data_IF_077775527807
#
_entry.id   IF_077775527807
#
_cell.length_a   1.000
_cell.length_b   1.000
_cell.length_c   1.000
_cell.angle_alpha   90.00
_cell.angle_beta   90.00
_cell.angle_gamma   90.00
#
_symmetry.space_group_name_H-M   'P 1'
#
loop_
_entity.id
_entity.type
_entity.pdbx_description
1 polymer ?
#
# COMPACT_ATOMS: atom_id res chain seq x y z
N UNK A 1 14.03 9.42 3.55
CA UNK A 1 15.25 9.01 2.06
C UNK A 1 13.76 7.97 1.33
N UNK A 2 13.47 8.43 0.24
CA UNK A 2 12.54 7.88 -0.95
C UNK A 2 13.24 6.59 -1.35
N UNK A 3 12.27 5.04 -1.24
CA UNK A 3 12.76 4.05 -1.22
C UNK A 3 13.09 3.89 -3.12
N UNK A 4 14.19 3.46 -3.43
CA UNK A 4 14.62 3.26 -4.35
C UNK A 4 13.96 2.84 -5.71
N UNK A 5 13.58 2.63 -6.61
CA UNK A 5 12.84 1.86 -7.60
C UNK A 5 12.80 0.21 -7.77
N UNK A 6 12.30 -0.76 -7.78
CA UNK A 6 12.79 -1.30 -7.38
C UNK A 6 11.08 -2.56 -7.02
N UNK A 7 11.64 -3.69 -6.97
CA UNK A 7 10.24 -5.04 -6.27
C UNK A 7 10.22 -5.33 -4.71
N UNK A 8 8.98 -5.04 -4.56
CA UNK A 8 8.94 -5.08 -3.26
C UNK A 8 7.71 -5.78 -2.36
N UNK A 9 7.74 -7.03 -1.01
CA UNK A 9 7.04 -6.77 -0.67
C UNK A 9 6.31 -5.85 0.61
N UNK A 10 5.04 -5.70 0.82
CA UNK A 10 4.80 -4.88 1.87
C UNK A 10 4.00 -5.14 2.62
N UNK A 11 4.14 -5.49 4.25
CA UNK A 11 3.61 -5.96 4.73
C UNK A 11 2.80 -5.14 6.29
N UNK A 12 1.93 -5.45 7.22
CA UNK A 12 2.06 -3.98 7.97
C UNK A 12 2.82 -4.50 9.45
N UNK A 13 2.79 -3.36 10.05
CA UNK A 13 3.74 -3.62 11.16
C UNK A 13 2.95 -4.04 12.04
N UNK A 14 2.22 -3.76 12.62
CA UNK A 14 1.04 -4.48 13.92
C UNK A 14 0.99 -5.45 13.49
N UNK A 15 0.87 -6.02 12.08
CA UNK A 15 0.02 -7.52 11.91
C UNK A 15 0.58 -7.97 10.96
N UNK A 16 2.08 -8.52 10.36
CA UNK A 16 2.67 -8.78 9.73
C UNK A 16 2.25 -10.21 8.82
N UNK A 17 1.46 -10.56 9.18
CA UNK A 17 0.60 -11.76 8.45
C UNK A 17 -0.24 -10.96 7.61
N UNK A 18 -0.56 -9.38 7.53
CA UNK A 18 -1.64 -9.55 6.67
C UNK A 18 0.05 -8.21 5.30
N UNK A 19 -0.71 -9.11 4.29
CA UNK A 19 0.31 -8.59 2.77
C UNK A 19 -0.40 -7.99 2.10
N UNK A 20 -0.38 -7.36 1.04
CA UNK A 20 -1.05 -6.94 -0.28
C UNK A 20 -1.23 -8.38 -0.94
N UNK A 21 -2.30 -8.70 -1.61
CA UNK A 21 -3.39 -10.16 -2.27
C UNK A 21 -4.35 -9.51 -3.22
N UNK A 22 -4.32 -10.21 -4.40
CA UNK A 22 -5.43 -10.07 -5.73
C UNK A 22 -6.31 -10.94 -4.68
N UNK A 23 -7.62 -10.11 -5.16
CA UNK A 23 -8.87 -10.88 -4.69
C UNK A 23 -9.75 -11.29 -5.79
N UNK A 24 -9.59 -9.95 -7.01
CA UNK A 24 -10.12 -10.44 -8.24
C UNK A 24 -9.08 -10.02 -9.04
N UNK A 25 -10.03 -9.52 -10.79
CA UNK A 25 -8.90 -9.08 -11.61
C UNK A 25 -8.00 -7.28 -11.42
N UNK A 26 -8.72 -6.73 -10.44
CA UNK A 26 -8.63 -5.57 -10.41
C UNK A 26 -8.37 -4.87 -9.02
N UNK A 27 -9.00 -5.53 -7.82
CA UNK A 27 -8.82 -5.42 -6.97
C UNK A 27 -7.98 -5.63 -5.84
N UNK A 28 -7.28 -5.55 -4.89
CA UNK A 28 -6.21 -5.54 -3.96
C UNK A 28 -6.50 -5.47 -2.76
N UNK A 29 -6.52 -6.37 -1.94
CA UNK A 29 -7.03 -6.23 -0.61
C UNK A 29 -5.89 -7.00 0.67
N UNK A 30 -5.73 -7.15 1.65
CA UNK A 30 -4.58 -6.93 2.80
C UNK A 30 -5.46 -8.88 3.08
N UNK A 31 -4.51 -9.73 2.84
CA UNK A 31 -4.99 -10.91 3.14
C UNK A 31 -3.86 -11.43 4.05
N UNK A 32 -3.80 -12.71 4.99
CA UNK A 32 -3.13 -13.13 5.68
C UNK A 32 -2.13 -14.15 4.48
N UNK A 33 -2.61 -14.55 3.80
CA UNK A 33 -2.00 -15.51 2.69
C UNK A 33 -0.72 -14.64 1.70
N UNK A 34 -1.28 -13.29 1.22
CA UNK A 34 -0.89 -12.54 0.70
C UNK A 34 0.91 -12.27 0.19
N UNK A 35 1.44 -12.56 -0.98
CA UNK A 35 2.18 -12.78 -1.31
C UNK A 35 2.95 -11.51 -2.85
N UNK A 36 2.44 -11.21 -2.85
CA UNK A 36 1.65 -10.02 -4.02
C UNK A 36 3.47 -8.91 -4.09
N UNK A 37 4.39 -9.41 -4.79
CA UNK A 37 5.42 -8.02 -5.44
C UNK A 37 4.57 -7.04 -5.91
N UNK A 38 5.09 -5.80 -5.31
CA UNK A 38 4.92 -4.82 -5.57
C UNK A 38 5.99 -4.05 -6.49
N UNK A 39 5.85 -3.27 -7.55
CA UNK A 39 6.56 -2.56 -8.19
C UNK A 39 6.50 -1.28 -7.46
N UNK A 40 7.70 -0.53 -7.09
CA UNK A 40 7.76 1.12 -6.97
C UNK A 40 8.35 1.79 -7.55
N UNK A 41 8.19 2.98 -8.47
CA UNK A 41 8.74 3.95 -9.28
C UNK A 41 8.68 5.11 -8.79
N UNK A 42 10.17 5.42 -8.57
CA UNK A 42 9.80 7.11 -8.22
C UNK A 42 9.73 8.10 -9.51
N UNK A 43 8.21 8.86 -9.15
CA UNK A 43 7.73 9.84 -10.44
C UNK A 43 7.57 11.06 -9.78
N UNK A 44 8.51 12.15 -9.83
CA UNK A 44 8.57 13.65 -9.91
C UNK A 44 8.34 14.03 -8.37
N UNK A 45 9.24 13.42 -7.64
CA UNK A 45 9.23 13.11 -6.23
C UNK A 45 8.05 12.60 -5.10
N UNK A 46 7.47 11.98 -5.77
CA UNK A 46 6.47 10.88 -5.17
C UNK A 46 6.92 9.40 -5.77
N UNK A 47 6.05 8.74 -5.48
CA UNK A 47 6.36 7.17 -5.97
C UNK A 47 4.65 6.61 -6.29
N UNK A 48 4.96 5.88 -7.10
CA UNK A 48 3.78 4.84 -7.86
C UNK A 48 4.13 3.44 -7.19
N UNK A 49 2.68 2.84 -7.11
CA UNK A 49 2.93 1.43 -6.57
C UNK A 49 1.77 0.48 -7.53
N UNK A 50 2.71 -0.34 -7.71
CA UNK A 50 2.41 -1.18 -9.45
C UNK A 50 2.39 -2.53 -8.51
N UNK A 51 0.85 -2.85 -8.46
CA UNK A 51 0.86 -4.45 -7.83
C UNK A 51 1.16 -5.56 -9.15
N UNK A 52 2.54 -6.18 -9.12
CA UNK A 52 2.54 -6.98 -10.29
C UNK A 52 1.77 -8.17 -10.07
N UNK A 53 0.59 -8.72 -11.12
CA UNK A 53 -0.21 -9.55 -10.98
C UNK A 53 0.30 -9.52 -12.80
N UNK A 54 0.70 -10.99 -13.60
CA UNK A 54 1.34 -11.23 -14.55
C UNK A 54 0.54 -10.88 -15.77
N UNK A 55 -0.10 -9.36 -15.71
CA UNK A 55 -0.54 -8.97 -16.64
C UNK A 55 -0.37 -7.24 -16.57
N UNK A 56 0.44 -6.44 -17.73
CA UNK A 56 0.72 -5.14 -17.46
C UNK A 56 0.05 -4.56 -17.53
N UNK A 57 -1.76 -4.32 -17.68
CA UNK A 57 -2.64 -3.27 -17.43
C UNK A 57 -3.60 -3.64 -16.37
N UNK A 58 -2.74 -4.43 -15.48
CA UNK A 58 -3.93 -4.47 -14.01
C UNK A 58 -3.75 -3.67 -12.92
N UNK A 59 -3.82 -2.22 -13.33
CA UNK A 59 -3.89 -0.93 -12.28
C UNK A 59 -4.99 -1.49 -11.62
N UNK A 60 -4.96 -1.77 -9.90
CA UNK A 60 -5.50 -1.95 -8.62
C UNK A 60 -6.48 -0.29 -8.31
N UNK A 61 -7.49 -0.65 -8.51
CA UNK A 61 -8.48 0.58 -7.87
C UNK A 61 -8.50 0.59 -6.54
N UNK A 62 -7.76 1.02 -5.90
CA UNK A 62 -7.95 0.93 -4.02
C UNK A 62 -8.92 1.94 -4.01
N UNK A 63 -10.09 1.35 -4.38
CA UNK A 63 -11.42 2.44 -3.90
C UNK A 63 -11.71 2.54 -2.26
N UNK A 64 -11.67 3.73 -2.18
CA UNK A 64 -12.23 4.08 -0.72
C UNK A 64 -13.86 4.98 -0.97
N UNK A 65 -14.83 4.56 -0.29
CA UNK A 65 -15.82 4.82 -0.76
C UNK A 65 -16.15 6.27 -0.16
N UNK A 66 -15.08 6.56 0.80
CA UNK A 66 -15.11 7.58 1.56
C UNK A 66 -14.36 8.96 1.10
N UNK A 67 -13.41 8.91 0.10
CA UNK A 67 -12.62 9.93 -0.89
C UNK A 67 -12.22 10.47 -2.22
N UNK A 68 -12.89 9.34 -2.98
CA UNK A 68 -13.35 9.31 -4.13
C UNK A 68 -11.80 9.47 -4.98
N UNK A 69 -11.02 8.22 -4.47
CA UNK A 69 -9.56 8.42 -4.62
C UNK A 69 -9.69 7.39 -6.26
N UNK A 70 -9.57 7.42 -7.34
CA UNK A 70 -9.08 6.59 -8.41
C UNK A 70 -7.93 6.40 -8.52
N UNK A 71 -7.35 4.84 -8.79
CA UNK A 71 -5.82 4.41 -8.89
C UNK A 71 -5.28 5.00 -9.82
N UNK A 72 -6.11 5.59 -11.23
CA UNK A 72 -5.58 5.79 -12.12
C UNK A 72 -4.39 6.91 -12.45
N UNK A 73 -4.36 7.74 -11.02
CA UNK A 73 -3.28 8.78 -11.21
C UNK A 73 -2.86 9.06 -9.51
N UNK A 74 -3.00 7.66 -8.34
CA UNK A 74 -2.21 7.83 -7.26
C UNK A 74 -1.01 7.77 -7.42
N UNK A 75 -0.63 8.68 -6.81
CA UNK A 75 0.79 9.11 -6.55
C UNK A 75 1.45 8.75 -4.72
N UNK A 76 2.03 8.42 -4.24
CA UNK A 76 2.47 7.93 -3.04
C UNK A 76 3.78 7.91 -2.51
N UNK A 77 3.41 9.15 -1.35
CA UNK A 77 4.41 9.60 -0.28
C UNK A 77 5.13 8.17 0.75
N UNK A 78 6.26 7.35 0.39
CA UNK A 78 6.66 6.46 1.37
C UNK A 78 7.52 6.81 1.77
N UNK A 79 7.47 7.24 3.21
CA UNK A 79 8.61 7.95 4.15
C UNK A 79 8.75 7.29 4.94
N UNK A 80 10.39 6.91 5.52
CA UNK A 80 10.73 6.31 6.67
C UNK A 80 10.14 6.99 7.76
N UNK A 81 9.68 5.73 8.66
CA UNK A 81 9.15 5.60 10.39
C UNK A 81 9.83 5.28 11.53
N UNK A 82 10.73 4.65 10.89
CA UNK A 82 11.57 3.83 12.12
C UNK A 82 12.91 3.20 11.63
N UNK A 83 13.13 2.13 12.11
CA UNK A 83 13.76 1.31 11.98
C UNK A 83 13.40 -0.20 10.91
N UNK A 84 13.25 0.19 9.62
CA UNK A 84 12.56 -1.11 8.98
C UNK A 84 11.19 -0.46 9.10
N UNK A 85 10.32 0.67 9.02
CA UNK A 85 8.84 0.78 9.47
C UNK A 85 8.89 2.15 7.83
N UNK A 86 7.99 2.20 7.42
CA UNK A 86 7.47 3.28 6.42
C UNK A 86 6.00 3.40 6.60
N UNK A 87 5.99 5.49 6.13
CA UNK A 87 4.31 5.56 6.22
C UNK A 87 4.21 5.38 5.05
N UNK A 88 3.19 5.00 3.93
CA UNK A 88 2.41 5.33 2.77
C UNK A 88 1.48 5.41 2.84
N UNK A 89 1.45 7.28 2.50
CA UNK A 89 0.56 8.61 2.10
C UNK A 89 0.13 8.40 1.12
N UNK A 90 -0.87 8.83 0.86
CA UNK A 90 -1.39 9.74 -0.67
C UNK A 90 -0.08 11.09 -1.01
N UNK A 91 -0.03 11.09 -2.25
CA UNK A 91 1.32 12.22 -2.31
C UNK A 91 1.12 13.56 -1.72
N UNK A 92 -0.48 13.84 -2.56
CA UNK A 92 -0.89 15.29 -1.85
C UNK A 92 -1.85 15.21 -1.00
N UNK A 93 -2.27 14.48 -0.33
CA UNK A 93 -3.27 14.34 0.82
C UNK A 93 -3.02 14.20 2.06
N UNK A 94 -3.53 14.13 3.18
CA UNK A 94 -3.23 13.62 4.75
C UNK A 94 -4.16 12.31 4.59
N UNK A 95 -3.74 11.45 3.89
CA UNK A 95 -4.25 10.55 4.29
C UNK A 95 -3.68 8.89 3.78
N UNK A 96 -3.52 8.27 4.96
CA UNK A 96 -2.18 6.75 4.91
C UNK A 96 -3.35 5.78 4.32
N UNK A 97 -2.03 5.10 4.00
CA UNK A 97 -2.74 3.22 4.23
C UNK A 97 -2.59 3.07 5.80
N UNK A 98 -3.84 2.29 5.80
CA UNK A 98 -4.69 1.98 7.55
C UNK A 98 -4.66 0.43 6.98
N UNK A 99 -4.73 -0.60 8.06
CA UNK A 99 -5.05 -1.55 8.69
C UNK A 99 -6.02 -1.45 9.78
N UNK A 100 -7.62 -1.85 9.22
CA UNK A 100 -8.43 -1.55 10.39
C UNK A 100 -8.30 -2.67 11.49
N UNK A 101 -8.52 -1.99 12.67
CA UNK A 101 -8.33 -2.34 14.10
C UNK A 101 -8.53 -3.92 14.27
N UNK A 102 -9.98 -4.16 13.13
CA UNK A 102 -10.24 -6.06 13.55
C UNK A 102 -10.06 -6.07 11.53
N UNK A 103 -9.12 -6.55 11.45
CA UNK A 103 -9.02 -6.60 10.14
C UNK A 103 -9.86 -8.18 9.16
N UNK A 104 -10.56 -7.92 8.70
CA UNK A 104 -11.41 -9.75 7.81
C UNK A 104 -10.15 -10.28 7.20
N UNK A 105 -10.35 -11.44 7.08
CA UNK A 105 -9.43 -12.28 5.78
C UNK A 105 -10.28 -12.83 4.81
N UNK A 106 -10.02 -12.02 3.57
CA UNK A 106 -9.34 -10.56 2.81
C UNK A 106 -10.05 -9.55 3.86
N UNK A 107 -9.31 -8.08 4.10
CA UNK A 107 -9.93 -6.84 3.92
C UNK A 107 -9.59 -5.98 3.32
N UNK A 108 -10.03 -5.05 2.99
CA UNK A 108 -9.63 -3.89 2.17
C UNK A 108 -8.96 -2.73 3.49
N UNK A 109 -7.99 -2.13 2.47
CA UNK A 109 -7.14 -1.27 2.89
C UNK A 109 -7.90 0.32 3.21
N UNK A 110 -7.65 0.80 4.03
CA UNK A 110 -8.60 2.11 4.25
C UNK A 110 -7.54 3.23 4.28
N UNK A 111 -7.78 3.93 3.87
CA UNK A 111 -7.35 5.41 3.88
C UNK A 111 -7.81 6.44 4.78
N UNK A 112 -7.26 6.96 5.57
CA UNK A 112 -7.72 7.48 6.88
C UNK A 112 -6.74 8.77 7.55
N UNK A 113 -6.73 9.50 7.78
CA UNK A 113 -5.87 10.43 8.23
C UNK A 113 -4.89 10.35 9.04
N UNK A 114 -3.49 10.39 8.59
CA UNK A 114 -2.09 10.03 8.21
C UNK A 114 -1.62 9.91 9.86
N UNK A 115 -1.94 10.02 10.99
CA UNK A 115 -1.61 10.22 12.24
C UNK A 115 -0.45 9.38 12.79
N UNK A 116 -0.40 8.88 11.98
CA UNK A 116 1.10 8.09 12.59
C UNK A 116 0.80 6.71 13.43
N UNK A 117 -0.13 6.02 13.29
CA UNK A 117 -0.84 4.66 14.32
C UNK A 117 -0.03 3.67 13.30
N UNK A 118 -0.10 2.52 14.59
CA UNK A 118 1.43 1.72 14.06
C UNK A 118 0.38 0.44 13.11
N UNK A 119 -0.79 0.71 13.02
CA UNK A 119 -1.67 -0.02 11.65
C UNK A 119 -1.33 0.85 10.28
N UNK A 120 -0.95 2.17 10.13
CA UNK A 120 -0.45 3.00 9.24
C UNK A 120 0.65 2.69 8.98
N UNK A 121 1.55 2.43 9.86
CA UNK A 121 2.75 1.52 9.24
C UNK A 121 3.42 0.65 9.00
N UNK A 122 4.28 0.11 8.24
CA UNK A 122 4.40 -0.80 6.96
C UNK A 122 6.06 -0.96 6.73
N UNK A 123 6.18 -2.39 6.97
CA UNK A 123 7.48 -2.66 6.72
C UNK A 123 7.34 -3.29 4.92
N UNK A 124 8.55 -2.98 4.80
CA UNK A 124 8.93 -2.76 3.02
C UNK A 124 10.32 -3.69 2.70
N UNK A 125 10.20 -4.59 2.01
CA UNK A 125 11.50 -5.67 1.50
C UNK A 125 11.61 -5.98 -0.02
N UNK A 126 12.64 -5.56 -0.27
CA UNK A 126 13.04 -6.36 -1.37
C UNK A 126 12.27 -7.75 -1.62
N UNK A 127 12.01 -7.96 -2.61
CA UNK A 127 11.06 -9.00 -3.08
C UNK A 127 12.28 -10.44 -3.60
#
# INVERSE_FOLDING_TARGET
>A
MALPDGRYRIFNAENEKYAPAFYDSDTVKMNITGNVDLEIKNESGAQMIRFNDRRPDNRVIQRTEKHNLTGDNLLWAITPAGSDLYSIKVWNADAAWTLPDNPRNPTDIYLEPAEGKRSQLWKIREA
#
